data_IF_743081199962
#
_entry.id   IF_743081199962
#
_cell.length_a   1.000
_cell.length_b   1.000
_cell.length_c   1.000
_cell.angle_alpha   90.00
_cell.angle_beta   90.00
_cell.angle_gamma   90.00
#
_symmetry.space_group_name_H-M   'P 1'
#
loop_
_entity.id
_entity.type
_entity.pdbx_description
1 polymer ?
#
# COMPACT_ATOMS: atom_id res chain seq x y z
N UNK A 1 -3.23 10.30 -19.25
CA UNK A 1 -4.30 10.28 -17.89
C UNK A 1 -3.37 9.25 -16.78
N UNK A 2 -2.45 10.09 -15.65
CA UNK A 2 -2.02 9.29 -14.97
C UNK A 2 -2.95 8.65 -13.89
N UNK A 3 -2.84 7.57 -13.62
CA UNK A 3 -4.04 6.69 -12.85
C UNK A 3 -3.63 6.79 -11.46
N UNK A 4 -3.97 7.54 -10.42
CA UNK A 4 -3.96 7.12 -9.26
C UNK A 4 -5.09 6.08 -8.49
N UNK A 5 -4.80 6.35 -6.79
CA UNK A 5 -5.89 5.67 -5.72
C UNK A 5 -6.14 6.73 -4.36
N UNK A 6 -6.68 6.84 -4.44
CA UNK A 6 -7.53 7.68 -2.83
C UNK A 6 -7.61 6.59 -2.06
N UNK A 7 -6.91 6.66 -0.98
CA UNK A 7 -6.95 5.34 0.15
C UNK A 7 -7.87 6.42 1.46
N UNK A 8 -8.85 6.29 1.24
CA UNK A 8 -9.93 7.25 2.24
C UNK A 8 -9.55 7.08 3.81
N UNK A 9 -9.62 7.75 4.79
CA UNK A 9 -9.22 7.62 6.11
C UNK A 9 -10.22 6.74 6.56
N UNK A 10 -11.53 6.95 5.95
CA UNK A 10 -12.87 6.12 6.52
C UNK A 10 -12.93 5.11 6.41
N UNK A 11 -13.05 4.20 6.90
CA UNK A 11 -12.43 1.96 6.77
C UNK A 11 -14.05 1.56 5.78
N UNK A 12 -14.90 2.09 6.32
CA UNK A 12 -16.27 2.00 4.80
C UNK A 12 -16.54 3.03 3.78
N UNK A 13 -15.42 3.22 3.50
CA UNK A 13 -15.19 4.39 2.26
C UNK A 13 -14.00 3.12 1.34
N UNK A 14 -14.39 2.22 0.41
CA UNK A 14 -13.46 1.55 -0.42
C UNK A 14 -12.07 2.72 -1.34
N UNK A 15 -11.21 2.18 -1.24
CA UNK A 15 -10.34 3.11 -2.08
C UNK A 15 -11.06 3.48 -3.74
N UNK A 16 -10.41 3.99 -4.17
CA UNK A 16 -10.99 4.73 -5.18
C UNK A 16 -10.57 5.50 -6.39
N UNK A 17 -10.21 5.38 -7.95
CA UNK A 17 -9.35 5.73 -8.84
C UNK A 17 -9.65 6.86 -8.44
N UNK A 18 -8.28 8.01 -9.27
CA UNK A 18 -8.99 9.26 -9.98
C UNK A 18 -7.82 9.37 -10.50
N UNK A 19 -8.04 10.22 -11.42
CA UNK A 19 -7.00 11.23 -12.85
C UNK A 19 -5.67 11.99 -12.03
N UNK A 20 -4.52 11.60 -11.54
CA UNK A 20 -4.07 12.30 -11.17
C UNK A 20 -3.35 13.23 -12.36
N UNK A 21 -3.41 13.38 -13.05
CA UNK A 21 -2.84 14.57 -14.36
C UNK A 21 -4.00 15.28 -14.79
N UNK A 22 -4.88 15.41 -13.94
CA UNK A 22 -5.39 17.01 -13.74
C UNK A 22 -4.85 17.75 -12.73
N UNK A 23 -4.95 18.88 -12.92
CA UNK A 23 -4.27 20.03 -11.88
C UNK A 23 -4.95 19.77 -11.17
N UNK A 24 -3.72 20.03 -9.45
CA UNK A 24 -4.63 19.89 -8.58
C UNK A 24 -5.27 18.75 -7.77
N UNK A 25 -5.14 18.04 -8.62
CA UNK A 25 -6.13 16.74 -8.20
C UNK A 25 -5.67 15.46 -7.09
N UNK A 26 -4.21 15.73 -6.95
CA UNK A 26 -3.46 15.25 -6.10
C UNK A 26 -3.41 15.73 -4.27
N UNK A 27 -3.42 17.45 -4.37
CA UNK A 27 -3.45 18.21 -3.84
C UNK A 27 -5.05 17.97 -2.95
N UNK A 28 -6.36 17.83 -4.09
CA UNK A 28 -7.32 17.89 -3.57
C UNK A 28 -7.95 16.58 -3.24
N UNK A 29 -7.10 15.80 -3.14
CA UNK A 29 -7.64 14.52 -2.92
C UNK A 29 -6.90 14.25 -1.40
N UNK A 30 -5.71 14.92 -0.84
CA UNK A 30 -5.46 14.95 0.17
C UNK A 30 -5.17 15.75 1.28
N UNK A 31 -6.71 16.85 0.81
CA UNK A 31 -6.82 17.69 1.32
C UNK A 31 -5.91 19.06 1.92
N UNK A 32 -4.92 19.17 1.52
CA UNK A 32 -4.27 20.48 2.10
C UNK A 32 -2.44 20.21 1.07
N UNK A 33 -1.52 20.82 2.14
CA UNK A 33 -0.18 20.93 1.10
C UNK A 33 0.32 18.84 1.01
N UNK A 34 0.97 18.92 -0.07
CA UNK A 34 1.20 17.65 -0.21
C UNK A 34 2.81 17.60 0.30
N UNK A 35 2.71 16.22 1.45
CA UNK A 35 4.40 15.84 1.24
C UNK A 35 4.45 14.69 0.43
N UNK A 36 5.63 13.83 0.09
CA UNK A 36 5.63 12.57 -0.93
C UNK A 36 6.33 11.58 -0.08
N UNK A 37 6.04 10.59 -0.22
CA UNK A 37 6.75 9.29 0.89
C UNK A 37 6.59 8.18 -0.04
N UNK A 38 8.41 7.90 -0.81
CA UNK A 38 8.58 7.13 -1.76
C UNK A 38 8.46 5.73 -1.34
N UNK A 39 7.23 4.43 -1.96
CA UNK A 39 8.29 3.52 -1.41
C UNK A 39 8.35 2.63 -3.35
N UNK A 40 9.28 2.35 -3.24
CA UNK A 40 10.21 2.08 -4.37
C UNK A 40 10.09 0.51 -4.57
N UNK A 41 10.21 -0.90 -3.69
CA UNK A 41 9.30 -1.77 -3.72
C UNK A 41 8.54 -2.04 -4.63
N UNK A 42 7.53 -1.35 -4.34
CA UNK A 42 5.89 -1.14 -5.21
C UNK A 42 5.74 -0.60 -6.09
N UNK A 43 6.54 0.57 -6.64
CA UNK A 43 7.05 1.46 -7.60
C UNK A 43 5.79 2.25 -7.37
N UNK A 44 5.88 2.77 -6.33
CA UNK A 44 4.24 3.70 -5.54
C UNK A 44 5.27 4.91 -5.31
N UNK A 45 4.51 6.22 -5.13
CA UNK A 45 4.51 7.37 -4.07
C UNK A 45 3.34 7.41 -3.57
N UNK A 46 3.09 8.01 -2.22
CA UNK A 46 1.98 8.08 -1.16
C UNK A 46 2.51 9.83 -0.87
N UNK A 47 1.40 10.83 -1.55
CA UNK A 47 1.06 11.41 -0.83
C UNK A 47 0.21 11.76 -0.03
N UNK A 48 0.54 12.35 1.41
CA UNK A 48 -0.32 12.70 2.67
C UNK A 48 -0.51 14.36 2.98
N UNK A 49 -1.31 14.73 3.28
CA UNK A 49 -1.62 16.15 3.91
C UNK A 49 -0.31 16.49 4.51
N UNK A 50 0.57 17.04 4.36
CA UNK A 50 1.80 17.81 5.34
C UNK A 50 1.33 18.43 6.73
N UNK A 51 0.57 18.80 6.82
CA UNK A 51 -0.23 20.03 7.96
C UNK A 51 -1.26 18.70 8.52
N UNK A 52 -1.43 17.66 8.38
CA UNK A 52 -2.58 16.78 8.86
C UNK A 52 -2.59 16.29 10.06
N UNK A 53 -1.28 16.81 11.21
CA UNK A 53 -1.17 16.66 12.06
C UNK A 53 -1.87 17.63 12.97
N UNK A 54 -1.08 18.76 12.53
CA UNK A 54 -1.46 20.11 13.08
C UNK A 54 -3.06 20.65 12.78
N UNK A 55 -3.78 19.83 11.58
CA UNK A 55 -5.14 20.18 11.56
C UNK A 55 -6.10 19.41 12.15
N UNK A 56 -5.34 17.93 12.93
CA UNK A 56 -5.95 16.75 13.66
C UNK A 56 -6.93 15.87 12.62
N UNK A 57 -6.37 15.82 11.75
CA UNK A 57 -6.94 14.59 10.59
C UNK A 57 -6.80 13.20 11.31
N UNK A 58 -7.78 12.47 10.68
CA UNK A 58 -8.00 11.48 11.37
C UNK A 58 -6.89 10.36 11.09
N UNK A 59 -6.76 8.95 11.64
CA UNK A 59 -5.46 8.04 11.44
C UNK A 59 -5.91 7.36 10.14
N UNK A 60 -5.18 7.20 9.25
CA UNK A 60 -5.48 6.18 7.98
C UNK A 60 -4.49 5.29 8.08
N UNK A 61 -5.45 4.22 8.95
CA UNK A 61 -4.79 3.19 9.05
C UNK A 61 -4.40 2.23 8.00
N UNK A 62 -4.87 2.40 6.85
CA UNK A 62 -5.09 1.86 5.61
C UNK A 62 -3.14 1.97 4.90
N UNK A 63 -3.27 3.47 5.13
CA UNK A 63 -2.04 4.23 4.89
C UNK A 63 -0.74 3.60 5.53
N UNK A 64 -1.25 3.96 6.68
CA UNK A 64 -0.39 3.99 7.73
C UNK A 64 0.50 1.86 7.38
N UNK A 65 -0.80 0.92 7.04
CA UNK A 65 -0.20 -0.33 7.82
C UNK A 65 0.99 -0.77 6.28
N UNK A 66 0.18 0.14 4.83
CA UNK A 66 1.25 -0.19 3.74
C UNK A 66 2.19 0.46 4.31
N UNK A 67 2.55 1.81 4.54
CA UNK A 67 3.93 2.27 5.06
C UNK A 67 5.04 0.93 5.81
N UNK A 68 4.10 0.76 7.09
CA UNK A 68 4.88 -0.36 7.97
C UNK A 68 5.29 -1.25 7.05
N UNK A 69 4.35 -1.83 6.50
CA UNK A 69 4.91 -3.13 5.44
C UNK A 69 6.15 -2.81 4.84
N UNK A 70 6.33 -2.14 4.21
CA UNK A 70 7.42 -1.47 3.30
C UNK A 70 8.67 -0.89 4.03
N UNK A 71 8.25 -0.11 5.35
CA UNK A 71 9.39 0.51 5.77
C UNK A 71 9.38 0.24 7.43
N UNK A 72 9.99 -1.03 7.41
CA UNK A 72 9.54 -1.94 8.83
C UNK A 72 10.41 -0.84 10.23
N UNK A 73 11.39 0.16 9.55
CA UNK A 73 11.76 1.15 11.32
C UNK A 73 10.74 2.02 11.13
N UNK A 74 9.36 2.12 10.25
CA UNK A 74 8.27 3.24 10.79
C UNK A 74 7.60 2.47 11.78
N UNK A 75 7.39 1.40 11.75
CA UNK A 75 6.59 0.61 12.78
C UNK A 75 6.38 1.11 14.22
N UNK A 76 5.28 1.39 14.98
CA UNK A 76 4.87 1.95 15.60
C UNK A 76 5.69 3.36 16.28
N UNK A 77 6.30 4.11 15.00
CA UNK A 77 6.74 5.61 15.19
C UNK A 77 6.47 6.81 14.17
N UNK A 78 5.64 6.17 13.33
CA UNK A 78 5.42 7.02 12.24
C UNK A 78 3.86 6.42 11.55
N UNK A 79 2.95 7.57 11.66
CA UNK A 79 1.42 7.32 11.55
C UNK A 79 1.19 8.18 10.20
N UNK A 80 0.26 7.81 9.43
CA UNK A 80 -0.37 8.55 8.32
C UNK A 80 -1.54 9.27 8.43
N UNK A 81 -2.19 10.00 8.50
CA UNK A 81 -3.06 10.91 8.62
C UNK A 81 -4.08 11.47 7.88
N UNK A 82 -5.21 11.47 7.63
CA UNK A 82 -5.88 12.19 6.30
C UNK A 82 -6.41 11.66 5.43
N UNK A 83 -7.03 11.89 4.23
CA UNK A 83 -7.03 10.79 3.08
C UNK A 83 -5.55 10.88 1.89
N UNK A 84 -5.04 9.80 1.53
CA UNK A 84 -4.09 9.45 0.91
C UNK A 84 -4.21 9.12 -0.43
N UNK A 85 -3.17 9.91 -1.60
CA UNK A 85 -3.30 9.41 -2.89
C UNK A 85 -1.92 8.88 -2.86
N UNK A 86 -2.11 7.97 -3.89
CA UNK A 86 -1.24 7.03 -4.40
C UNK A 86 -0.75 7.32 -6.01
N UNK A 87 -0.04 7.26 -6.10
CA UNK A 87 0.64 6.89 -8.05
C UNK A 87 1.89 6.53 -8.15
N UNK A 88 2.27 6.23 -9.21
CA UNK A 88 3.56 5.24 -9.79
C UNK A 88 4.79 6.29 -9.56
N UNK A 89 5.74 5.96 -8.91
CA UNK A 89 7.09 6.57 -8.98
C UNK A 89 7.15 7.79 -10.01
N UNK A 90 7.92 8.77 -9.78
CA UNK A 90 8.56 9.55 -10.83
C UNK A 90 9.16 8.97 -11.63
N UNK A 91 9.29 9.10 -12.76
CA UNK A 91 10.03 8.42 -14.06
C UNK A 91 11.39 9.99 -13.76
N UNK A 92 12.57 9.74 -14.67
CA UNK A 92 13.88 9.94 -14.79
C UNK A 92 14.10 11.84 -14.86
N UNK A 93 12.53 12.51 -15.25
CA UNK A 93 12.46 13.65 -15.20
C UNK A 93 11.97 14.35 -14.13
N UNK A 94 11.56 13.54 -13.01
CA UNK A 94 10.73 13.96 -11.77
C UNK A 94 9.07 13.67 -12.05
N UNK A 95 8.36 13.43 -13.21
CA UNK A 95 7.13 14.18 -13.34
C UNK A 95 6.08 12.43 -12.87
N UNK A 96 5.24 12.74 -12.39
CA UNK A 96 4.18 11.55 -11.58
C UNK A 96 3.75 10.74 -13.16
N UNK A 97 4.28 9.36 -12.42
CA UNK A 97 3.39 7.93 -13.44
C UNK A 97 2.56 7.46 -12.69
N UNK A 98 1.60 6.64 -13.66
CA UNK A 98 0.63 5.82 -13.36
C UNK A 98 1.12 4.87 -12.39
N UNK A 99 0.15 4.52 -11.63
CA UNK A 99 0.47 3.45 -10.94
C UNK A 99 0.78 2.10 -11.29
N UNK A 100 1.77 1.19 -10.70
CA UNK A 100 1.50 -0.27 -11.61
C UNK A 100 0.73 -0.97 -11.36
N UNK A 101 0.05 -1.32 -12.77
CA UNK A 101 -1.27 -2.20 -12.86
C UNK A 101 -1.33 -3.29 -12.28
N UNK A 102 -0.17 -3.95 -12.04
CA UNK A 102 -0.08 -5.12 -10.52
C UNK A 102 -1.11 -4.68 -9.49
N UNK A 103 -0.01 -3.75 -8.68
CA UNK A 103 -0.61 -3.31 -7.47
C UNK A 103 -2.24 -2.37 -7.53
N UNK A 104 -2.22 -1.92 -8.59
CA UNK A 104 -4.04 -1.29 -8.93
C UNK A 104 -4.91 -2.40 -8.78
N UNK A 105 -4.52 -3.63 -9.39
CA UNK A 105 -5.03 -4.59 -9.10
C UNK A 105 -5.37 -5.20 -8.26
N UNK A 106 -3.91 -5.27 -7.65
CA UNK A 106 -4.52 -5.72 -5.78
C UNK A 106 -5.33 -5.59 -5.25
N UNK A 107 -4.98 -4.04 -5.27
CA UNK A 107 -5.65 -2.53 -4.07
C UNK A 107 -7.47 -3.23 -4.49
N UNK A 108 -8.15 -2.38 -5.61
CA UNK A 108 -9.02 -2.10 -6.66
C UNK A 108 -9.34 -3.85 -7.06
N UNK A 109 -8.57 -4.87 -7.04
CA UNK A 109 -9.30 -6.04 -7.81
C UNK A 109 -10.78 -6.76 -6.87
N UNK A 110 -10.75 -7.56 -7.34
CA UNK A 110 -11.89 -8.67 -7.05
C UNK A 110 -11.03 -10.16 -6.85
N UNK A 111 -10.18 -10.19 -7.10
CA UNK A 111 -9.29 -11.84 -6.99
C UNK A 111 -9.18 -11.99 -5.55
N UNK A 112 -9.15 -13.31 -5.20
CA UNK A 112 -8.73 -13.70 -4.07
C UNK A 112 -7.00 -13.12 -3.97
N UNK A 113 -7.15 -12.91 -2.58
CA UNK A 113 -5.53 -12.53 -2.30
C UNK A 113 -4.94 -13.45 -1.33
N UNK A 114 -3.33 -13.93 -1.09
CA UNK A 114 -2.33 -14.70 -0.46
C UNK A 114 -1.15 -13.65 -0.23
N UNK A 115 -0.99 -14.01 1.40
CA UNK A 115 -0.13 -13.27 1.94
C UNK A 115 1.61 -14.39 1.64
N UNK A 116 2.32 -13.91 1.06
CA UNK A 116 3.41 -14.70 0.95
C UNK A 116 4.76 -13.68 1.80
N UNK A 117 5.62 -15.14 2.30
CA UNK A 117 6.74 -14.46 3.10
C UNK A 117 7.77 -15.09 2.90
N UNK A 118 9.26 -14.84 2.86
CA UNK A 118 10.07 -14.98 3.05
C UNK A 118 11.39 -14.78 3.53
N UNK A 119 12.06 -15.51 4.36
CA UNK A 119 12.75 -15.45 5.83
C UNK A 119 14.18 -14.92 4.93
N UNK A 120 15.23 -15.00 5.70
CA UNK A 120 16.61 -14.00 5.37
C UNK A 120 17.42 -15.55 4.72
N UNK A 121 17.29 -16.55 5.70
CA UNK A 121 17.57 -17.70 6.02
C UNK A 121 17.19 -18.50 4.10
N UNK A 122 16.31 -18.09 3.91
CA UNK A 122 15.55 -18.83 2.13
C UNK A 122 15.13 -17.99 1.89
N UNK A 123 15.83 -18.06 0.46
CA UNK A 123 15.37 -16.56 -0.45
C UNK A 123 14.02 -16.63 -1.40
N UNK A 124 13.40 -17.97 -1.36
CA UNK A 124 11.96 -18.81 -2.09
C UNK A 124 10.75 -17.72 -1.22
N UNK A 125 10.06 -17.32 -1.44
CA UNK A 125 8.54 -17.16 -1.57
C UNK A 125 7.43 -18.14 -1.16
N UNK A 126 7.36 -18.37 0.36
CA UNK A 126 6.04 -19.05 0.74
C UNK A 126 4.84 -18.41 1.04
N UNK A 127 3.56 -19.54 0.75
CA UNK A 127 2.84 -18.70 1.44
C UNK A 127 1.66 -20.08 2.28
N UNK A 128 0.52 -19.58 2.60
CA UNK A 128 -0.67 -20.83 3.22
C UNK A 128 -1.52 -20.85 2.55
N UNK A 129 -2.38 -21.74 2.62
CA UNK A 129 -3.62 -21.74 1.63
C UNK A 129 -4.81 -20.69 2.41
N UNK A 130 -4.49 -20.28 3.28
CA UNK A 130 -5.31 -18.73 3.52
C UNK A 130 -5.44 -17.79 2.75
N UNK A 131 -6.83 -17.27 2.37
CA UNK A 131 -6.50 -16.51 1.37
C UNK A 131 -7.56 -15.43 2.01
N UNK A 132 -7.63 -14.09 1.16
CA UNK A 132 -8.40 -13.10 1.94
C UNK A 132 -9.31 -12.33 0.51
N UNK A 133 -10.45 -11.51 0.77
CA UNK A 133 -11.07 -10.97 -0.36
C UNK A 133 -10.92 -9.65 -0.14
N UNK A 134 -9.69 -8.84 0.67
CA UNK A 134 -9.50 -7.58 -0.07
C UNK A 134 -7.99 -7.32 0.44
N UNK A 135 -7.13 -6.01 -0.66
CA UNK A 135 -5.76 -5.87 -0.10
C UNK A 135 -5.63 -5.42 1.46
N UNK A 136 -6.40 -4.82 2.01
CA UNK A 136 -6.10 -4.20 3.82
C UNK A 136 -6.04 -5.28 4.64
N UNK A 137 -6.78 -6.11 4.70
CA UNK A 137 -7.10 -7.79 5.46
C UNK A 137 -5.71 -8.30 5.15
N UNK A 138 -5.38 -8.72 4.00
CA UNK A 138 -4.16 -9.26 3.45
C UNK A 138 -2.97 -8.41 4.13
N UNK A 139 -2.86 -7.28 3.96
CA UNK A 139 -1.64 -6.63 4.19
C UNK A 139 -1.35 -6.29 5.73
N UNK A 140 -2.84 -6.86 6.49
CA UNK A 140 -2.93 -6.36 7.78
C UNK A 140 -2.10 -8.01 8.23
N UNK A 141 -2.41 -8.77 7.85
CA UNK A 141 -1.89 -10.28 8.22
C UNK A 141 -0.16 -9.86 8.06
N UNK A 142 -0.13 -9.34 6.86
CA UNK A 142 1.26 -9.43 6.11
C UNK A 142 2.09 -8.39 7.26
N UNK A 143 1.49 -7.63 7.63
CA UNK A 143 2.70 -6.82 9.00
C UNK A 143 2.51 -7.88 9.88
N UNK A 144 1.50 -8.25 10.39
CA UNK A 144 1.21 -8.88 11.70
C UNK A 144 2.45 -10.38 11.64
N UNK A 145 2.70 -10.61 10.84
CA UNK A 145 3.57 -12.16 10.44
C UNK A 145 4.80 -11.30 10.53
N UNK A 146 4.93 -10.11 10.05
CA UNK A 146 6.39 -9.97 9.77
C UNK A 146 6.94 -9.04 11.08
N UNK A 147 5.98 -8.80 12.33
CA UNK A 147 6.15 -7.72 13.61
C UNK A 147 6.13 -9.33 14.39
N UNK A 148 5.77 -10.51 14.38
CA UNK A 148 5.45 -11.19 15.15
C UNK A 148 6.46 -12.74 15.12
N UNK A 149 7.27 -12.18 13.55
CA UNK A 149 8.04 -13.55 13.42
C UNK A 149 9.10 -13.15 14.27
N UNK A 150 10.02 -14.09 14.53
CA UNK A 150 11.55 -14.47 15.84
C UNK A 150 12.77 -14.19 14.93
N UNK A 151 12.20 -14.47 13.63
CA UNK A 151 12.91 -14.60 12.66
C UNK A 151 12.63 -13.24 11.69
N UNK A 152 13.67 -12.80 10.98
CA UNK A 152 13.31 -11.25 10.16
C UNK A 152 12.84 -11.93 8.73
N UNK A 153 11.45 -11.71 8.79
CA UNK A 153 10.97 -12.25 7.45
C UNK A 153 10.10 -11.16 6.34
N UNK A 154 10.21 -10.89 5.10
CA UNK A 154 9.83 -10.20 4.40
C UNK A 154 8.58 -10.73 3.72
N UNK A 155 7.36 -9.82 3.96
CA UNK A 155 5.86 -10.02 3.39
C UNK A 155 5.63 -9.24 2.20
N UNK A 156 4.43 -10.19 1.14
CA UNK A 156 4.22 -9.41 0.56
C UNK A 156 2.47 -9.83 -0.16
N UNK A 157 2.00 -9.27 -0.08
CA UNK A 157 0.56 -9.20 -0.79
C UNK A 157 0.60 -9.55 -2.19
N UNK A 158 -0.03 -11.04 -2.55
CA UNK A 158 -0.23 -11.29 -4.06
C UNK A 158 -1.34 -11.69 -4.53
N UNK A 159 -1.74 -12.30 -5.64
CA UNK A 159 -3.15 -12.63 -6.20
C UNK A 159 -2.90 -14.68 -5.79
N UNK A 160 -3.81 -14.59 -4.93
CA UNK A 160 -4.24 -16.37 -4.87
C UNK A 160 -4.08 -16.57 -6.06
N UNK A 161 -3.64 -18.16 -6.45
CA UNK A 161 -3.39 -18.78 -7.79
C UNK A 161 -4.89 -19.34 -7.69
N UNK A 162 -5.30 -19.23 -9.01
CA UNK A 162 -7.02 -20.09 -9.67
C UNK A 162 -6.91 -21.14 -9.15
N UNK A 163 -5.68 -21.73 -9.04
CA UNK A 163 -6.12 -23.51 -8.69
C UNK A 163 -4.75 -23.67 -7.77
N UNK A 164 -5.40 -24.81 -7.07
CA UNK A 164 -4.63 -24.73 -5.83
C UNK A 164 -2.82 -25.62 -6.47
N UNK A 165 -2.29 -25.31 -6.49
CA UNK A 165 -0.71 -25.74 -6.91
C UNK A 165 -0.33 -25.00 -5.69
N UNK A 166 0.43 -25.99 -4.85
CA UNK A 166 0.62 -25.63 -4.02
C UNK A 166 2.71 -25.66 -4.32
N UNK A 167 3.44 -25.09 -3.70
CA UNK A 167 4.96 -25.83 -4.47
C UNK A 167 5.19 -26.79 -3.84
N UNK A 168 5.51 -27.74 -4.42
CA UNK A 168 6.62 -28.80 -4.12
C UNK A 168 7.99 -28.66 -3.20
#
# INVERSE_FOLDING_TARGET
MIRGIVIPTAMEVPPRRFDASQPDAVRQAVGGLMEAIDLPKLGITMYVNESGFVERLPLNRRATWLLWQQVPSAWDRTYLVGDVALVGLTDDEGEDTSLPLVFEELVLGTHLLRVESRYEDNLSWWWNDETYDNYWEALRQAITKQALSPERCETRVAAAPTEATSPN
#
